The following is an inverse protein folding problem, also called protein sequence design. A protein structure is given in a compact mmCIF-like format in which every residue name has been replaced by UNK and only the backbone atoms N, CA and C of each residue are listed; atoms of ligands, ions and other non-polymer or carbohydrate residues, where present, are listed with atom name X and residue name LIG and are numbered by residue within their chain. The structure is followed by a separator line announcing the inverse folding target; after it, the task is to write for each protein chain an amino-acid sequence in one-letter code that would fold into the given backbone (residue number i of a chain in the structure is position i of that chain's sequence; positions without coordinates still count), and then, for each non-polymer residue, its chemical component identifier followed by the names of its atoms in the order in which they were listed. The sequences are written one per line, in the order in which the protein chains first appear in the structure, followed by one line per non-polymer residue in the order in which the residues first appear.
data_IF_102010790887
#
_entry.id   IF_102010790887
#
_cell.length_a   1.000
_cell.length_b   1.000
_cell.length_c   1.000
_cell.angle_alpha   90.00
_cell.angle_beta   90.00
_cell.angle_gamma   90.00
#
_symmetry.space_group_name_H-M   'P 1'
#
loop_
_entity.id
_entity.type
_entity.pdbx_description
1 polymer ?
#
# COMPACT_ATOMS: atom_id res chain seq x y z
N UNK A 1 5.04 11.06 7.07
CA UNK A 1 4.35 9.69 6.59
C UNK A 1 3.63 10.04 5.53
N UNK A 2 3.65 8.77 4.63
CA UNK A 2 3.13 8.86 3.29
C UNK A 2 2.06 7.66 3.50
N UNK A 3 1.06 7.62 3.24
CA UNK A 3 0.30 5.92 2.98
C UNK A 3 -0.81 6.21 1.50
N UNK A 4 -0.28 5.28 0.83
CA UNK A 4 -0.36 5.42 -0.77
C UNK A 4 -0.77 4.20 -0.93
N UNK A 5 -1.91 3.84 -1.83
CA UNK A 5 -2.53 2.76 -2.44
C UNK A 5 -1.83 2.01 -3.32
N UNK A 6 -1.19 0.60 -3.41
CA UNK A 6 -0.90 -0.44 -4.18
C UNK A 6 -1.05 -0.19 -5.52
N UNK A 7 0.04 -0.31 -6.39
CA UNK A 7 -0.35 0.15 -8.09
C UNK A 7 -0.08 1.60 -8.53
N UNK A 8 -0.40 2.68 -7.26
CA UNK A 8 0.23 3.92 -7.54
C UNK A 8 1.44 4.63 -7.87
N UNK A 9 1.23 5.55 -7.96
CA UNK A 9 2.43 6.69 -8.07
C UNK A 9 2.81 6.95 -6.76
N UNK A 10 4.13 7.64 -5.96
CA UNK A 10 4.27 8.61 -5.01
C UNK A 10 5.61 9.32 -5.07
N UNK A 11 5.62 10.54 -4.79
CA UNK A 11 6.43 11.61 -4.89
C UNK A 11 6.60 11.68 -3.54
N UNK A 12 8.29 11.06 -3.57
CA UNK A 12 8.41 11.72 -1.51
C UNK A 12 9.33 12.83 -1.62
N UNK A 13 9.21 13.73 -0.87
CA UNK A 13 9.73 15.19 -1.11
C UNK A 13 10.74 15.29 0.71
N UNK A 14 11.41 16.26 0.15
CA UNK A 14 12.40 16.49 1.23
C UNK A 14 12.67 17.81 0.77
N UNK A 15 12.28 19.40 1.87
CA UNK A 15 12.88 20.34 1.41
C UNK A 15 14.47 20.69 2.39
N UNK A 16 15.09 21.14 1.49
CA UNK A 16 16.80 21.71 2.43
C UNK A 16 16.81 23.28 1.89
N UNK A 17 17.52 24.22 2.95
CA UNK A 17 17.91 25.18 2.39
C UNK A 17 19.51 25.05 2.62
N UNK A 18 20.14 26.30 1.48
CA UNK A 18 21.49 26.32 1.31
C UNK A 18 21.72 27.59 1.58
N UNK A 19 20.89 28.64 2.37
CA UNK A 19 21.16 30.12 2.96
C UNK A 19 20.84 31.08 1.70
N UNK A 20 20.47 30.68 0.55
CA UNK A 20 20.72 31.09 -0.58
C UNK A 20 20.49 30.73 -2.44
N UNK A 21 20.62 31.00 -3.10
CA UNK A 21 20.23 30.34 -4.37
C UNK A 21 21.20 29.02 -4.77
N UNK A 22 20.72 27.98 -5.21
CA UNK A 22 21.11 26.30 -4.81
C UNK A 22 21.95 26.12 -6.30
N UNK A 23 22.89 25.88 -6.09
CA UNK A 23 24.24 25.61 -6.97
C UNK A 23 24.34 24.68 -7.21
N UNK A 24 23.89 23.75 -8.03
CA UNK A 24 23.25 22.63 -8.61
C UNK A 24 25.06 21.28 -8.53
N UNK A 25 26.09 22.03 -9.29
CA UNK A 25 27.46 21.43 -9.17
C UNK A 25 27.95 21.01 -8.03
N UNK A 26 27.18 21.60 -7.01
CA UNK A 26 28.08 20.93 -5.40
C UNK A 26 26.95 19.67 -5.16
N UNK A 27 25.15 19.77 -5.48
CA UNK A 27 24.00 19.46 -5.43
C UNK A 27 24.30 17.55 -5.57
N UNK A 28 24.00 17.16 -4.10
CA UNK A 28 23.99 15.66 -4.40
C UNK A 28 22.63 15.13 -3.50
N UNK A 29 21.37 14.92 -4.73
CA UNK A 29 20.27 14.43 -4.03
C UNK A 29 20.30 12.53 -3.79
N UNK A 30 20.03 12.45 -2.67
CA UNK A 30 19.64 10.39 -2.92
C UNK A 30 18.26 9.98 -1.74
N UNK A 31 17.51 9.03 -2.34
CA UNK A 31 17.01 8.52 -1.53
C UNK A 31 17.32 7.09 -1.28
N UNK A 32 17.26 6.58 0.11
CA UNK A 32 17.66 5.61 0.53
C UNK A 32 16.93 4.52 1.38
N UNK A 33 16.72 3.43 0.92
CA UNK A 33 15.95 2.74 2.19
C UNK A 33 16.41 2.05 2.67
N UNK A 34 15.84 2.08 3.97
CA UNK A 34 16.43 1.37 5.31
C UNK A 34 15.83 -0.38 5.69
N UNK A 35 16.41 -1.02 5.25
CA UNK A 35 16.05 -2.66 5.06
C UNK A 35 17.13 -3.29 6.58
N UNK A 36 16.65 -3.98 7.94
CA UNK A 36 17.06 -3.99 8.79
C UNK A 36 18.73 -3.82 9.31
N UNK A 37 18.76 -2.29 9.47
CA UNK A 37 19.77 -1.40 9.65
C UNK A 37 20.58 -1.06 8.65
N UNK A 38 20.52 -1.62 7.78
CA UNK A 38 21.33 -1.08 6.49
C UNK A 38 20.59 0.07 5.68
N UNK A 39 21.37 0.75 5.00
CA UNK A 39 20.85 1.93 4.25
C UNK A 39 21.49 1.74 2.47
N UNK A 40 20.43 1.77 1.64
CA UNK A 40 20.95 0.78 0.61
C UNK A 40 20.08 2.12 -0.17
N UNK A 41 20.83 2.55 -1.48
CA UNK A 41 20.29 3.32 -2.11
C UNK A 41 18.66 2.73 -3.05
N UNK A 42 18.16 3.43 -3.37
CA UNK A 42 16.41 3.36 -3.97
C UNK A 42 16.46 3.23 -5.00
N UNK A 43 16.55 2.09 -5.70
CA UNK A 43 16.80 1.48 -7.62
C UNK A 43 15.43 2.09 -7.63
N UNK A 44 14.49 1.78 -7.40
CA UNK A 44 12.79 2.54 -7.74
C UNK A 44 12.45 3.66 -7.86
N UNK A 45 13.37 4.88 -7.04
CA UNK A 45 13.05 6.12 -7.28
C UNK A 45 13.67 7.03 -8.05
N UNK A 46 12.95 7.80 -8.34
CA UNK A 46 13.65 8.72 -9.77
C UNK A 46 13.59 10.29 -9.18
N UNK A 47 14.81 10.62 -9.36
CA UNK A 47 14.86 12.45 -8.70
C UNK A 47 14.43 13.20 -9.79
N UNK A 48 13.56 13.97 -9.18
CA UNK A 48 12.86 15.28 -10.46
C UNK A 48 13.97 16.35 -9.99
N UNK A 49 14.83 15.93 -10.78
CA UNK A 49 16.33 17.38 -10.45
C UNK A 49 15.79 18.97 -11.05
N UNK A 50 14.50 19.48 -11.46
CA UNK A 50 13.67 19.97 -11.67
C UNK A 50 13.44 21.14 -10.24
N UNK A 51 13.26 20.11 -9.70
CA UNK A 51 12.77 20.88 -8.47
C UNK A 51 14.14 21.58 -7.44
N UNK A 52 14.88 20.62 -7.88
CA UNK A 52 16.08 21.10 -7.22
C UNK A 52 16.49 22.42 -6.79
N UNK A 53 16.15 23.60 -7.88
CA UNK A 53 16.27 24.79 -7.72
C UNK A 53 15.83 25.54 -6.87
N UNK A 54 14.62 25.38 -6.03
CA UNK A 54 13.29 25.63 -5.59
C UNK A 54 13.80 24.40 -3.60
N UNK A 55 14.68 24.66 -3.78
CA UNK A 55 15.28 23.84 -2.33
C UNK A 55 14.22 22.22 -1.91
N UNK A 56 13.85 21.44 -2.77
CA UNK A 56 12.94 20.49 -3.47
C UNK A 56 13.55 19.31 -3.75
N UNK A 57 14.04 18.42 -2.55
CA UNK A 57 14.11 17.06 -3.43
C UNK A 57 12.92 16.15 -3.85
N UNK A 58 12.71 16.10 -4.79
CA UNK A 58 11.36 14.99 -4.99
C UNK A 58 11.66 13.91 -5.88
N UNK A 59 11.38 12.86 -5.27
CA UNK A 59 11.88 11.17 -5.99
C UNK A 59 10.01 10.53 -5.81
N UNK A 60 10.28 10.24 -7.02
CA UNK A 60 9.05 9.51 -8.02
C UNK A 60 9.33 7.71 -7.88
N UNK A 61 8.17 7.20 -7.20
CA UNK A 61 8.29 5.49 -7.54
C UNK A 61 6.95 5.34 -7.71
N UNK A 62 6.98 4.38 -8.87
CA UNK A 62 5.83 4.33 -9.90
C UNK A 62 5.71 3.00 -9.29
N UNK A 63 4.21 2.38 -9.55
CA UNK A 63 3.56 1.55 -9.14
C UNK A 63 3.83 0.97 -8.01
N UNK A 64 3.35 1.42 -7.16
CA UNK A 64 3.32 1.00 -5.21
C UNK A 64 3.40 -0.51 -5.60
N UNK A 65 4.54 -1.16 -4.86
CA UNK A 65 4.32 -2.36 -4.25
C UNK A 65 4.50 -2.91 -2.72
N UNK A 66 3.79 -3.71 -2.23
CA UNK A 66 4.29 -3.79 -0.97
C UNK A 66 5.19 -3.54 -0.31
N UNK A 67 6.14 -4.53 -1.10
CA UNK A 67 7.67 -4.28 -0.81
C UNK A 67 8.33 -3.14 -0.70
N UNK A 68 7.44 -2.28 -1.07
CA UNK A 68 7.96 -0.47 -1.08
C UNK A 68 8.19 -0.06 0.33
N UNK A 69 7.23 -0.83 0.77
CA UNK A 69 6.87 0.15 2.17
C UNK A 69 8.00 -0.50 3.19
N UNK A 70 8.26 0.78 4.00
CA UNK A 70 9.04 0.88 4.90
C UNK A 70 9.67 2.36 5.31
N UNK A 71 10.72 2.13 5.59
CA UNK A 71 11.67 3.58 5.86
C UNK A 71 12.85 3.95 4.88
N UNK A 72 12.61 5.40 4.82
CA UNK A 72 13.31 5.74 3.64
C UNK A 72 14.21 6.92 4.34
N UNK A 73 15.34 7.45 3.88
CA UNK A 73 16.24 7.93 4.28
C UNK A 73 16.53 8.78 2.89
N UNK A 74 16.11 10.35 3.33
CA UNK A 74 16.52 11.18 2.23
C UNK A 74 17.64 12.05 2.32
N UNK A 75 19.17 11.74 1.36
CA UNK A 75 20.01 12.24 2.29
C UNK A 75 20.29 13.35 0.89
N UNK A 76 20.59 14.70 1.40
CA UNK A 76 20.89 15.83 0.69
C UNK A 76 22.35 16.21 1.04
N UNK A 77 23.41 16.60 0.26
CA UNK A 77 24.74 16.60 0.49
C UNK A 77 25.20 17.92 -0.66
N UNK A 78 25.26 19.47 0.24
CA UNK A 78 25.68 20.07 -0.49
C UNK A 78 27.15 21.04 -0.22
N UNK A 79 27.93 20.41 -0.84
CA UNK A 79 29.65 20.48 -1.20
C UNK A 79 30.09 19.89 0.11
N UNK A 80 30.61 20.03 1.40
CA UNK A 80 31.23 19.39 2.25
C UNK A 80 29.81 19.05 2.71
N UNK A 81 29.04 19.68 3.18
CA UNK A 81 28.16 19.58 3.91
C UNK A 81 26.97 18.47 3.95
N UNK A 82 26.21 17.43 4.89
CA UNK A 82 25.03 17.19 4.71
C UNK A 82 23.89 17.18 5.25
N UNK A 83 22.58 16.25 5.21
CA UNK A 83 21.84 16.58 6.14
C UNK A 83 20.86 15.55 5.42
N UNK A 84 19.91 14.91 6.63
CA UNK A 84 18.93 13.83 5.63
C UNK A 84 18.07 13.89 7.04
N UNK A 85 16.60 13.44 6.34
CA UNK A 85 15.17 13.04 6.74
C UNK A 85 14.77 11.43 6.27
N UNK A 86 14.17 11.05 7.87
CA UNK A 86 13.64 10.34 7.00
C UNK A 86 12.22 9.90 7.47
N UNK A 87 11.66 9.32 5.76
CA UNK A 87 10.34 9.25 5.67
C UNK A 87 9.86 7.97 5.66
N UNK A 88 8.46 7.86 5.91
CA UNK A 88 8.00 6.28 5.90
C UNK A 88 6.88 6.25 5.11
N UNK A 89 6.90 5.22 4.82
CA UNK A 89 6.17 4.52 3.20
C UNK A 89 5.02 3.66 3.87
N UNK A 90 4.02 4.23 3.79
CA UNK A 90 2.87 2.76 4.51
C UNK A 90 2.37 2.17 3.08
N UNK A 91 1.81 0.74 2.53
CA UNK A 91 1.00 0.92 1.35
C UNK A 91 -0.18 0.33 1.69
N UNK A 92 -1.42 0.14 1.46
CA UNK A 92 -3.19 -0.08 1.42
C UNK A 92 -3.19 -0.57 -0.09
N UNK A 93 -3.86 -1.76 0.28
CA UNK A 93 -4.66 -2.08 -1.04
C UNK A 93 -6.39 -2.01 -0.81
N UNK A 94 -6.67 -1.48 -1.03
CA UNK A 94 -8.52 -1.55 -1.04
C UNK A 94 -9.15 -2.42 -1.66
N UNK A 95 -9.87 -3.19 -0.61
CA UNK A 95 -11.16 -4.53 -0.79
C UNK A 95 -12.37 -3.67 -2.01
N UNK A 96 -11.68 -3.14 -2.65
CA UNK A 96 -12.97 -2.58 -4.11
C UNK A 96 -13.59 -3.70 -4.61
N UNK A 97 -12.79 -4.79 -5.44
CA UNK A 97 -13.27 -5.86 -5.96
C UNK A 97 -13.77 -6.94 -5.32
N UNK A 98 -14.99 -6.81 -4.73
CA UNK A 98 -15.96 -8.06 -4.33
C UNK A 98 -16.32 -9.02 -5.00
N UNK A 99 -15.66 -10.15 -5.22
CA UNK A 99 -16.40 -11.14 -6.14
C UNK A 99 -17.48 -12.10 -5.15
N UNK A 100 -18.82 -11.90 -5.61
CA UNK A 100 -19.79 -12.53 -4.69
C UNK A 100 -19.96 -14.12 -5.62
N UNK A 101 -20.13 -15.23 -5.14
CA UNK A 101 -21.16 -16.21 -5.47
C UNK A 101 -22.31 -17.12 -4.83
N UNK A 102 -23.46 -17.25 -5.70
CA UNK A 102 -24.47 -18.08 -5.19
C UNK A 102 -24.67 -18.90 -5.85
N UNK A 103 -24.80 -20.50 -4.81
CA UNK A 103 -24.57 -21.70 -4.95
C UNK A 103 -25.87 -21.99 -4.08
N UNK A 104 -26.78 -22.91 -4.73
CA UNK A 104 -27.96 -23.98 -4.45
C UNK A 104 -27.40 -25.00 -3.79
N UNK A 105 -27.50 -25.20 -2.43
CA UNK A 105 -26.69 -26.66 -2.06
C UNK A 105 -27.63 -27.92 -2.87
N UNK A 106 -26.88 -28.72 -3.35
CA UNK A 106 -27.83 -29.78 -3.87
C UNK A 106 -27.84 -30.88 -2.49
N UNK A 107 -29.21 -31.16 -2.57
CA UNK A 107 -30.12 -31.90 -1.35
C UNK A 107 -30.77 -32.06 -0.61
N UNK A 108 -30.46 -29.99 -0.26
CA UNK A 108 -30.88 -29.11 0.87
C UNK A 108 -31.59 -28.06 0.03
N UNK A 109 -32.12 -26.95 1.24
CA UNK A 109 -32.97 -25.74 0.95
C UNK A 109 -32.07 -24.95 1.22
N UNK A 110 -30.84 -25.21 1.19
CA UNK A 110 -29.82 -24.08 1.94
C UNK A 110 -29.14 -23.75 0.59
N UNK A 111 -28.14 -22.44 0.70
CA UNK A 111 -27.68 -22.12 0.16
C UNK A 111 -26.25 -21.21 0.29
N UNK A 112 -24.89 -21.29 -0.31
CA UNK A 112 -23.85 -20.64 -0.14
C UNK A 112 -23.57 -19.31 -1.08
N UNK A 113 -23.16 -18.17 0.37
CA UNK A 113 -22.41 -17.42 -0.35
C UNK A 113 -21.41 -17.16 0.30
N UNK A 114 -20.81 -16.90 -1.17
CA UNK A 114 -19.45 -16.61 -0.89
C UNK A 114 -19.10 -15.23 -1.18
N UNK A 115 -18.06 -14.74 -0.65
CA UNK A 115 -17.44 -13.30 -0.56
C UNK A 115 -16.18 -13.24 -1.06
N UNK A 116 -15.70 -12.97 -2.05
CA UNK A 116 -13.60 -12.96 -2.18
C UNK A 116 -13.48 -11.66 -2.45
N UNK A 117 -12.48 -11.11 -1.62
CA UNK A 117 -11.60 -9.75 -2.51
C UNK A 117 -10.07 -9.95 -1.90
N UNK A 118 -9.42 -9.43 -2.91
CA UNK A 118 -7.77 -8.97 -2.37
C UNK A 118 -7.31 -7.42 -2.37
N UNK A 119 -7.12 -7.52 -0.70
CA UNK A 119 -6.49 -6.09 -0.07
C UNK A 119 -5.52 -6.11 0.90
N UNK A 120 -5.21 -5.32 1.59
CA UNK A 120 -3.99 -5.10 2.29
C UNK A 120 -4.05 -3.74 3.42
N UNK A 121 -4.39 -4.13 4.42
CA UNK A 121 -3.93 -5.21 5.78
C UNK A 121 -4.63 -5.86 5.23
N UNK A 122 -4.94 -7.08 6.11
CA UNK A 122 -5.96 -8.48 6.39
C UNK A 122 -6.74 -7.70 6.49
N UNK A 123 -8.10 -7.82 6.18
CA UNK A 123 -9.69 -7.22 7.03
C UNK A 123 -10.30 -8.61 7.13
N UNK A 124 -11.20 -7.98 8.44
CA UNK A 124 -12.02 -8.34 8.85
C UNK A 124 -13.25 -8.29 8.09
N UNK A 125 -14.17 -9.71 8.31
CA UNK A 125 -15.62 -9.21 7.19
C UNK A 125 -16.55 -9.78 8.37
N UNK A 126 -17.80 -9.15 8.20
CA UNK A 126 -18.85 -9.73 8.88
C UNK A 126 -20.49 -9.60 8.04
N UNK A 127 -21.06 -10.55 8.23
CA UNK A 127 -22.49 -10.42 7.56
C UNK A 127 -23.55 -9.63 8.18
N UNK A 128 -23.90 -8.65 8.09
CA UNK A 128 -24.65 -7.63 9.08
C UNK A 128 -25.95 -8.62 8.89
N UNK A 129 -26.62 -8.18 10.06
CA UNK A 129 -28.28 -9.30 10.76
C UNK A 129 -28.13 -10.39 10.53
N UNK A 130 -27.09 -11.30 10.48
CA UNK A 130 -26.70 -12.88 10.51
C UNK A 130 -26.31 -12.99 11.67
N UNK A 131 -26.95 -13.81 12.09
CA UNK A 131 -26.84 -14.56 13.13
C UNK A 131 -25.51 -16.02 13.00
N UNK A 132 -25.61 -16.65 11.75
CA UNK A 132 -25.49 -18.18 12.08
C UNK A 132 -23.41 -17.45 11.59
N UNK A 133 -22.84 -19.34 12.25
CA UNK A 133 -21.59 -18.13 12.07
C UNK A 133 -20.87 -18.73 10.54
N UNK A 134 -20.42 -17.77 10.46
CA UNK A 134 -19.93 -17.27 9.02
C UNK A 134 -18.11 -17.96 8.85
N UNK A 135 -17.80 -18.89 8.31
CA UNK A 135 -16.52 -19.34 7.51
C UNK A 135 -15.67 -18.24 7.16
N UNK A 136 -14.61 -17.49 7.31
CA UNK A 136 -13.44 -16.65 6.83
C UNK A 136 -12.37 -17.29 6.96
N UNK A 137 -11.77 -17.33 5.76
CA UNK A 137 -9.90 -17.31 5.73
C UNK A 137 -9.70 -16.69 4.72
N UNK A 138 -8.17 -16.80 4.67
CA UNK A 138 -7.35 -15.60 4.06
C UNK A 138 -6.29 -16.63 3.63
N UNK A 139 -5.43 -16.11 2.39
CA UNK A 139 -4.27 -16.69 1.74
C UNK A 139 -3.23 -14.97 1.37
N UNK A 140 -2.38 -15.63 0.89
CA UNK A 140 -1.72 -14.22 0.46
C UNK A 140 -1.13 -14.87 -0.98
N UNK A 141 -1.28 -13.50 -1.57
CA UNK A 141 -1.06 -13.68 -3.14
C UNK A 141 0.49 -13.93 -3.34
N UNK A 142 1.02 -13.78 -4.67
CA UNK A 142 2.34 -13.58 -5.03
C UNK A 142 3.05 -12.33 -4.79
N UNK A 143 1.81 -11.05 -5.09
CA UNK A 143 2.30 -9.94 -4.37
C UNK A 143 2.21 -9.67 -3.22
N UNK A 144 1.80 -10.46 -2.29
CA UNK A 144 1.97 -10.23 -0.69
C UNK A 144 0.54 -9.77 -0.06
N UNK A 145 -0.27 -9.55 -1.35
CA UNK A 145 -2.08 -8.99 -0.72
C UNK A 145 -2.47 -10.17 0.01
N UNK A 146 -3.44 -9.70 0.51
CA UNK A 146 -4.74 -10.85 1.25
C UNK A 146 -5.81 -10.88 0.08
N UNK A 147 -5.84 -12.72 -0.01
CA UNK A 147 -6.96 -12.35 -0.65
C UNK A 147 -8.24 -13.17 0.29
N UNK A 148 -8.85 -12.46 1.04
CA UNK A 148 -9.80 -12.97 2.20
C UNK A 148 -11.02 -13.57 1.20
N UNK A 149 -11.70 -14.78 1.88
CA UNK A 149 -13.01 -15.53 1.31
C UNK A 149 -13.48 -15.60 2.40
N UNK A 150 -15.04 -14.91 2.70
CA UNK A 150 -16.25 -15.78 3.48
C UNK A 150 -17.39 -16.20 2.88
N UNK A 151 -17.50 -17.52 3.65
CA UNK A 151 -18.29 -18.37 3.37
C UNK A 151 -19.60 -18.26 4.92
N UNK A 152 -20.78 -18.29 3.73
CA UNK A 152 -22.15 -17.73 4.39
C UNK A 152 -23.31 -19.15 4.18
N UNK A 153 -23.40 -20.35 4.63
CA UNK A 153 -24.30 -21.02 4.82
C UNK A 153 -25.93 -21.22 4.95
N UNK A 154 -26.61 -20.22 4.41
CA UNK A 154 -28.20 -20.77 5.52
C UNK A 154 -29.33 -20.87 4.84
N UNK A 155 -30.61 -21.01 5.09
CA UNK A 155 -31.91 -21.28 4.09
C UNK A 155 -32.42 -20.01 3.76
N UNK A 156 -32.42 -19.46 2.57
CA UNK A 156 -32.78 -17.84 1.92
C UNK A 156 -34.43 -18.02 2.62
N UNK A 157 -34.27 -16.37 3.23
CA UNK A 157 -35.57 -15.97 2.86
C UNK A 157 -36.27 -15.51 1.71
N UNK A 158 -37.49 -15.27 1.12
CA UNK A 158 -37.89 -14.70 -0.06
C UNK A 158 -38.14 -13.26 0.43
N UNK A 159 -37.09 -12.96 -0.97
CA UNK A 159 -36.92 -11.08 -0.42
C UNK A 159 -35.84 -10.35 0.04
N UNK A 160 -35.16 -11.52 0.86
CA UNK A 160 -34.17 -11.19 1.50
C UNK A 160 -32.76 -10.81 0.71
N UNK A 161 -31.97 -9.38 0.55
CA UNK A 161 -30.50 -9.19 0.24
C UNK A 161 -29.73 -9.58 1.36
N UNK A 162 -28.46 -10.06 1.23
CA UNK A 162 -27.37 -10.46 1.12
C UNK A 162 -26.05 -9.45 1.46
N UNK A 163 -25.48 -8.60 2.35
CA UNK A 163 -24.54 -8.00 2.31
C UNK A 163 -23.15 -8.52 2.85
#
# INVERSE_FOLDING_TARGET
MYMVDYGSNVTLECDFDTGGPVELGILKASLQKVENDTVLLSERATLLEEQLPLGKALFLIPRIQLKDAGQYRCLIIYGIAWDYKYLTLKVKASYKKINTRYLKVSGTDEVELTCQAEGYPLAEVSWPNISIPTNTSHTKTSEGLYQVTSVLRLKPHPGRNFS
#
